data_IF_207289638330
#
_entry.id   IF_207289638330
#
_cell.length_a   1.000
_cell.length_b   1.000
_cell.length_c   1.000
_cell.angle_alpha   90.00
_cell.angle_beta   90.00
_cell.angle_gamma   90.00
#
_symmetry.space_group_name_H-M   'P 1'
#
loop_
_entity.id
_entity.type
_entity.pdbx_description
1 polymer ?
#
# COMPACT_ATOMS: atom_id res chain seq x y z
N UNK A 1 -24.05 3.09 -8.08
CA UNK A 1 -22.87 3.33 -8.52
C UNK A 1 -22.36 1.91 -8.13
N UNK A 2 -21.39 1.51 -9.71
CA UNK A 2 -20.50 0.06 -9.34
C UNK A 2 -19.58 0.46 -8.65
N UNK A 3 -19.37 -0.29 -6.85
CA UNK A 3 -18.11 0.10 -6.57
C UNK A 3 -17.13 -0.44 -7.33
N UNK A 4 -16.14 0.38 -7.89
CA UNK A 4 -14.75 0.22 -8.22
C UNK A 4 -14.25 0.63 -7.06
N UNK A 5 -13.26 -0.04 -6.88
CA UNK A 5 -11.88 -0.42 -5.78
C UNK A 5 -11.07 1.05 -6.69
N UNK A 6 -11.20 1.66 -5.95
CA UNK A 6 -10.30 3.00 -6.51
C UNK A 6 -8.47 3.04 -6.19
N UNK A 7 -7.60 3.58 -6.63
CA UNK A 7 -6.45 3.70 -6.34
C UNK A 7 -6.81 4.33 -4.50
N UNK A 8 -7.28 5.22 -4.58
CA UNK A 8 -7.51 5.52 -2.71
C UNK A 8 -8.26 4.12 -1.85
N UNK A 9 -9.10 3.72 -2.80
CA UNK A 9 -9.72 2.41 -1.89
C UNK A 9 -8.78 1.66 -1.25
N UNK A 10 -8.09 1.02 -2.16
CA UNK A 10 -6.92 0.22 -1.89
C UNK A 10 -5.57 0.48 -1.26
N UNK A 11 -5.03 1.73 -1.46
CA UNK A 11 -4.40 2.13 -0.29
C UNK A 11 -5.03 2.64 1.08
N UNK A 12 -5.68 2.92 1.00
CA UNK A 12 -6.70 3.40 2.68
C UNK A 12 -6.58 1.41 3.32
N UNK A 13 -7.10 0.29 2.26
CA UNK A 13 -7.48 -0.45 3.04
C UNK A 13 -5.99 -1.53 3.61
N UNK A 14 -4.85 -1.27 2.62
CA UNK A 14 -3.53 -1.57 2.97
C UNK A 14 -2.74 -1.14 4.26
N UNK A 15 -2.72 0.16 3.96
CA UNK A 15 -2.48 1.54 5.10
C UNK A 15 -3.06 1.00 6.22
N UNK A 16 -4.51 0.37 6.42
CA UNK A 16 -5.36 0.35 7.75
C UNK A 16 -4.54 -0.85 8.31
N UNK A 17 -4.29 -2.00 7.41
CA UNK A 17 -4.31 -3.45 7.85
C UNK A 17 -2.71 -3.19 8.29
N UNK A 18 -1.72 -2.13 7.71
CA UNK A 18 -0.81 -1.47 8.45
C UNK A 18 -0.59 -0.66 9.57
N UNK A 19 -1.34 -0.26 9.87
CA UNK A 19 -1.65 0.45 11.25
C UNK A 19 -2.61 -0.15 12.51
N UNK A 20 -3.06 -1.13 11.86
CA UNK A 20 -4.16 -2.08 12.75
C UNK A 20 -3.16 -3.13 13.72
N UNK A 21 -2.50 -3.38 12.78
CA UNK A 21 -1.34 -4.92 13.32
C UNK A 21 0.28 -4.38 13.49
N UNK A 22 0.59 -4.55 14.23
CA UNK A 22 2.21 -4.71 14.30
C UNK A 22 3.38 -5.41 13.68
N UNK A 23 2.10 -6.72 13.64
CA UNK A 23 2.70 -7.81 12.93
C UNK A 23 3.08 -7.65 11.53
N UNK A 24 1.79 -7.30 11.16
CA UNK A 24 1.46 -6.78 9.71
C UNK A 24 2.56 -5.80 9.34
N UNK A 25 2.87 -4.51 10.03
CA UNK A 25 4.16 -3.59 9.83
C UNK A 25 5.24 -4.34 9.75
N UNK A 26 5.84 -4.97 10.76
CA UNK A 26 6.76 -5.52 10.62
C UNK A 26 6.84 -6.24 9.50
N UNK A 27 6.16 -7.34 8.88
CA UNK A 27 6.54 -7.94 8.22
C UNK A 27 6.21 -7.59 6.53
N UNK A 28 5.54 -6.16 6.41
CA UNK A 28 5.87 -5.25 5.43
C UNK A 28 7.00 -4.71 5.31
N UNK A 29 7.71 -4.33 6.55
CA UNK A 29 9.06 -3.90 6.56
C UNK A 29 10.53 -4.85 6.66
N UNK A 30 10.05 -5.78 6.66
CA UNK A 30 11.00 -7.02 6.97
C UNK A 30 11.12 -7.11 4.94
N UNK A 31 9.62 -7.51 4.44
CA UNK A 31 9.49 -7.14 2.54
C UNK A 31 10.63 -6.06 1.69
N UNK A 32 10.40 -4.84 2.91
CA UNK A 32 10.48 -3.74 1.80
C UNK A 32 12.14 -3.83 2.27
N UNK A 33 13.05 -4.52 3.69
CA UNK A 33 14.21 -4.70 3.49
C UNK A 33 14.85 -5.78 2.44
N UNK A 34 14.15 -6.15 2.24
CA UNK A 34 14.77 -7.80 1.08
C UNK A 34 14.95 -7.08 -0.14
N UNK A 35 13.82 -7.15 -1.02
CA UNK A 35 13.67 -6.30 -2.30
C UNK A 35 12.39 -5.97 -2.61
N UNK A 36 12.04 -4.91 -3.57
CA UNK A 36 11.00 -4.47 -4.21
C UNK A 36 10.29 -5.19 -4.58
N UNK A 37 10.83 -6.60 -5.10
CA UNK A 37 9.61 -8.12 -5.47
C UNK A 37 9.10 -8.29 -4.41
N UNK A 38 9.68 -8.48 -3.13
CA UNK A 38 9.26 -9.14 -1.62
C UNK A 38 8.14 -7.75 -1.49
N UNK A 39 8.74 -6.76 -1.11
CA UNK A 39 7.66 -5.66 -0.95
C UNK A 39 6.27 -6.20 -1.66
N UNK A 40 6.24 -5.98 -2.96
CA UNK A 40 5.25 -5.94 -3.55
C UNK A 40 4.57 -7.18 -3.30
N UNK A 41 4.89 -8.64 -3.10
CA UNK A 41 4.72 -9.70 -3.21
C UNK A 41 3.63 -9.78 -1.51
N UNK A 42 4.54 -8.78 -0.97
CA UNK A 42 3.71 -8.58 0.39
C UNK A 42 1.89 -7.66 0.66
N UNK A 43 2.47 -6.69 -0.02
CA UNK A 43 1.44 -5.71 -0.54
C UNK A 43 0.37 -6.49 -1.13
N UNK A 44 0.29 -7.39 -1.89
CA UNK A 44 -0.82 -8.13 -2.95
C UNK A 44 -1.30 -9.21 -2.02
N UNK A 45 -0.50 -9.74 -0.85
CA UNK A 45 -0.93 -10.55 0.31
C UNK A 45 -1.94 -10.28 0.93
N UNK A 46 -1.30 -8.22 1.17
CA UNK A 46 -2.59 -7.70 1.73
C UNK A 46 -3.70 -7.26 1.30
N UNK A 47 -3.90 -7.77 -0.36
CA UNK A 47 -5.24 -7.42 -1.23
C UNK A 47 -5.18 -5.95 -1.86
N UNK A 48 -4.09 -6.12 -2.26
CA UNK A 48 -3.54 -4.83 -2.86
C UNK A 48 -3.18 -5.61 -4.66
N UNK A 49 -4.07 -4.45 -5.81
CA UNK A 49 -4.12 -5.30 -6.89
C UNK A 49 -1.98 -5.41 -7.39
N UNK A 50 -2.24 -6.28 -8.59
CA UNK A 50 -0.18 -6.08 -9.10
C UNK A 50 -0.28 -4.70 -9.22
N UNK A 51 -0.77 -4.34 -10.30
CA UNK A 51 -0.37 -3.28 -11.18
C UNK A 51 -0.68 -1.75 -9.64
N UNK A 52 -1.19 -1.85 -8.71
CA UNK A 52 -1.00 -0.92 -7.57
C UNK A 52 0.08 -1.25 -7.15
N UNK A 53 0.53 -2.38 -6.65
CA UNK A 53 1.85 -3.17 -5.38
C UNK A 53 2.92 -2.74 -6.59
N UNK A 54 2.96 -2.79 -7.70
CA UNK A 54 4.12 -2.04 -8.81
C UNK A 54 4.42 -0.72 -8.79
N UNK A 55 3.29 -0.33 -8.79
CA UNK A 55 3.21 1.40 -8.66
C UNK A 55 4.19 1.92 -7.09
N UNK A 56 3.50 1.33 -6.05
CA UNK A 56 4.16 1.89 -4.62
C UNK A 56 5.06 1.28 -4.48
N UNK A 57 5.89 0.04 -5.03
CA UNK A 57 7.00 -0.35 -4.72
C UNK A 57 8.24 0.49 -5.64
N UNK A 58 7.32 0.95 -6.82
CA UNK A 58 8.45 2.10 -7.60
C UNK A 58 8.73 3.35 -7.15
N UNK A 59 7.77 4.07 -6.02
CA UNK A 59 7.67 5.09 -5.48
C UNK A 59 8.84 4.78 -4.13
N UNK A 60 9.78 6.00 -4.21
CA UNK A 60 10.65 6.36 -2.66
C UNK A 60 10.66 7.17 -2.37
N UNK A 61 11.09 7.23 -0.84
CA UNK A 61 11.38 8.67 -0.24
C UNK A 61 10.37 9.43 -0.32
N UNK A 62 10.43 10.75 -0.63
CA UNK A 62 9.03 12.08 -0.43
C UNK A 62 7.70 11.05 -1.37
N UNK A 63 8.05 10.80 -2.50
CA UNK A 63 6.91 10.23 -3.44
C UNK A 63 6.66 9.66 -2.99
N UNK A 64 6.65 8.57 -2.41
CA UNK A 64 5.94 7.54 -1.42
C UNK A 64 4.97 7.91 -0.76
N UNK A 65 5.37 8.91 0.06
CA UNK A 65 4.71 9.31 0.93
C UNK A 65 3.70 10.43 0.40
N UNK A 66 4.00 11.01 -0.22
CA UNK A 66 2.94 11.53 -0.95
C UNK A 66 2.15 11.21 -1.67
N UNK A 67 2.42 10.00 -2.53
CA UNK A 67 1.33 8.88 -2.87
C UNK A 67 0.86 8.30 -1.61
N UNK A 68 0.92 8.25 -0.90
CA UNK A 68 0.09 7.87 0.22
C UNK A 68 -0.81 8.65 0.99
N UNK A 69 -0.32 9.85 1.21
CA UNK A 69 -0.78 10.86 1.77
C UNK A 69 -2.19 11.57 1.08
N UNK A 70 -1.83 11.64 -0.47
CA UNK A 70 -2.98 11.88 -1.68
C UNK A 70 -3.77 10.94 -1.54
N UNK A 71 -3.59 9.58 -1.93
CA UNK A 71 -4.68 8.77 -1.68
C UNK A 71 -5.75 8.44 -0.26
N UNK A 72 -4.79 8.83 0.60
CA UNK A 72 -5.69 8.91 2.39
C UNK A 72 -6.84 9.60 2.44
N UNK A 73 -6.37 10.41 1.62
CA UNK A 73 -6.60 12.39 1.58
C UNK A 73 -8.09 12.17 0.74
N UNK A 74 -8.38 11.59 -0.79
CA UNK A 74 -8.67 11.28 -1.45
C UNK A 74 -10.20 10.62 -1.07
N UNK A 75 -9.81 9.59 -0.34
CA UNK A 75 -10.86 8.44 -0.10
C UNK A 75 -11.72 8.99 0.99
N UNK A 76 -10.76 9.62 2.18
CA UNK A 76 -11.51 9.88 3.53
C UNK A 76 -12.37 11.73 3.46
N UNK A 77 -12.18 12.15 2.02
CA UNK A 77 -12.73 13.48 2.39
C UNK A 77 -13.86 13.57 0.59
#
# INVERSE_FOLDING_TARGET
MSGERSEAFYTCEVVSKCFADDATRQGFMAAYGQSPDAAQAYLKKLGMPDDMASKVVGLQGNDLNLFIGQNVCDYLW
#
